data_IF_302161154157
#
_entry.id   IF_302161154157
#
_cell.length_a   1.000
_cell.length_b   1.000
_cell.length_c   1.000
_cell.angle_alpha   90.00
_cell.angle_beta   90.00
_cell.angle_gamma   90.00
#
_symmetry.space_group_name_H-M   'P 1'
#
loop_
_entity.id
_entity.type
_entity.pdbx_description
1 polymer ?
#
# COMPACT_ATOMS: atom_id res chain seq x y z
N UNK A 1 -41.28 -19.00 -45.61
CA UNK A 1 -40.12 -17.96 -45.43
C UNK A 1 -40.12 -16.96 -44.87
N UNK A 2 -40.01 -16.79 -43.68
CA UNK A 2 -38.22 -16.40 -42.95
C UNK A 2 -37.57 -15.12 -43.30
N UNK A 3 -38.08 -14.54 -42.04
CA UNK A 3 -36.80 -13.59 -42.00
C UNK A 3 -36.19 -11.52 -42.80
N UNK A 4 -36.78 -10.83 -41.91
CA UNK A 4 -34.81 -10.15 -41.37
C UNK A 4 -35.50 -9.01 -40.96
N UNK A 5 -34.83 -8.84 -40.16
CA UNK A 5 -34.60 -7.68 -39.28
C UNK A 5 -33.17 -6.56 -39.88
N UNK A 6 -33.04 -5.35 -39.49
CA UNK A 6 -32.57 -5.02 -38.42
C UNK A 6 -32.93 -3.43 -38.12
N UNK A 7 -33.25 -2.67 -37.06
CA UNK A 7 -32.08 -2.42 -36.52
C UNK A 7 -30.92 -1.06 -36.67
N UNK A 8 -31.34 0.12 -36.28
CA UNK A 8 -30.61 1.60 -36.35
C UNK A 8 -31.41 2.60 -35.11
N UNK A 9 -30.75 3.04 -34.20
CA UNK A 9 -29.65 3.18 -33.60
C UNK A 9 -29.64 4.22 -32.73
N UNK A 10 -30.02 4.04 -31.22
CA UNK A 10 -29.96 5.03 -30.55
C UNK A 10 -28.62 4.98 -29.62
N UNK A 11 -27.72 6.31 -29.94
CA UNK A 11 -26.60 6.83 -29.41
C UNK A 11 -27.92 7.43 -27.97
N UNK A 12 -27.11 7.15 -26.88
CA UNK A 12 -27.60 8.04 -25.79
C UNK A 12 -26.26 8.17 -24.83
N UNK A 13 -25.75 9.73 -24.20
CA UNK A 13 -24.16 10.01 -24.19
C UNK A 13 -24.67 9.02 -22.45
N UNK A 14 -23.24 8.06 -22.13
CA UNK A 14 -23.69 7.15 -20.33
C UNK A 14 -22.22 7.74 -20.21
N UNK A 15 -22.46 9.05 -19.52
CA UNK A 15 -21.50 9.53 -18.34
C UNK A 15 -21.70 10.80 -17.99
N UNK A 16 -23.07 10.42 -17.28
CA UNK A 16 -23.13 11.46 -15.54
C UNK A 16 -24.31 10.97 -14.58
N UNK A 17 -24.18 9.39 -14.28
CA UNK A 17 -25.02 8.99 -12.80
C UNK A 17 -24.76 7.79 -12.59
N UNK A 18 -23.18 8.30 -11.15
CA UNK A 18 -22.77 7.26 -10.65
C UNK A 18 -21.90 7.98 -9.77
N UNK A 19 -22.38 8.49 -8.94
CA UNK A 19 -22.02 9.62 -7.46
C UNK A 19 -23.28 9.82 -6.20
N UNK A 20 -24.56 9.50 -6.52
CA UNK A 20 -25.21 9.19 -4.75
C UNK A 20 -25.98 8.15 -4.71
N UNK A 21 -25.02 7.16 -4.89
CA UNK A 21 -25.43 5.80 -3.58
C UNK A 21 -24.83 5.12 -2.56
N UNK A 22 -23.63 5.89 -2.30
CA UNK A 22 -22.73 5.25 -1.42
C UNK A 22 -22.54 5.56 0.30
N UNK A 23 -23.20 6.30 0.62
CA UNK A 23 -22.95 6.89 1.85
C UNK A 23 -24.81 7.20 2.91
N UNK A 24 -25.01 5.94 2.78
CA UNK A 24 -25.36 5.32 4.16
C UNK A 24 -26.12 4.33 4.18
N UNK A 25 -25.56 3.43 5.42
CA UNK A 25 -26.52 2.34 6.16
C UNK A 25 -25.14 0.91 6.15
N UNK A 26 -25.03 1.27 7.80
CA UNK A 26 -24.76 0.24 8.67
C UNK A 26 -24.38 0.74 10.23
N UNK A 27 -25.69 1.71 10.97
CA UNK A 27 -25.47 1.73 11.74
C UNK A 27 -26.98 0.56 12.76
N UNK A 28 -27.45 -0.78 12.67
CA UNK A 28 -28.05 -1.26 13.78
C UNK A 28 -27.46 -2.49 14.17
N UNK A 29 -26.36 -2.54 15.04
CA UNK A 29 -25.68 -3.65 15.81
C UNK A 29 -26.85 -3.44 17.28
N UNK A 30 -28.19 -4.26 17.42
CA UNK A 30 -29.03 -4.49 18.21
C UNK A 30 -28.24 -5.63 19.03
N UNK A 31 -27.33 -5.56 19.73
CA UNK A 31 -27.27 -6.62 20.47
C UNK A 31 -28.29 -7.22 21.51
N UNK A 32 -28.84 -7.77 21.36
CA UNK A 32 -29.96 -8.49 21.81
C UNK A 32 -29.99 -9.64 22.81
N UNK A 33 -29.77 -9.61 24.13
CA UNK A 33 -30.43 -10.77 24.84
C UNK A 33 -30.12 -12.00 24.87
N UNK A 34 -28.90 -12.18 26.00
CA UNK A 34 -29.18 -12.32 27.40
C UNK A 34 -28.09 -12.92 28.43
N UNK A 35 -27.70 -12.01 29.10
CA UNK A 35 -27.36 -13.05 30.64
C UNK A 35 -27.84 -13.72 31.68
N UNK A 36 -27.56 -14.75 31.77
CA UNK A 36 -28.09 -16.09 32.28
C UNK A 36 -26.72 -15.62 33.48
N UNK A 37 -26.71 -15.72 34.34
CA UNK A 37 -26.10 -15.37 35.59
C UNK A 37 -25.44 -16.78 36.50
N UNK A 38 -24.41 -17.26 35.76
CA UNK A 38 -23.73 -18.31 36.32
C UNK A 38 -22.29 -18.15 37.06
N UNK A 39 -22.05 -18.02 37.82
CA UNK A 39 -20.65 -17.60 38.73
C UNK A 39 -19.98 -19.28 39.51
N UNK A 40 -19.27 -19.32 38.37
CA UNK A 40 -17.74 -20.17 38.95
C UNK A 40 -16.98 -19.67 38.39
N UNK A 41 -15.20 -19.33 39.13
CA UNK A 41 -14.47 -19.01 38.82
C UNK A 41 -13.23 -20.21 39.06
N UNK A 42 -12.41 -20.21 37.90
CA UNK A 42 -11.01 -20.93 38.04
C UNK A 42 -10.23 -20.40 36.71
N UNK A 43 -9.47 -19.82 36.91
CA UNK A 43 -8.07 -19.54 35.89
C UNK A 43 -7.86 -20.63 34.41
N UNK A 44 -7.26 -20.02 34.04
CA UNK A 44 -6.12 -20.29 33.31
C UNK A 44 -5.62 -19.51 32.10
N UNK A 45 -4.57 -19.21 32.03
CA UNK A 45 -3.43 -18.65 30.89
C UNK A 45 -4.19 -17.25 30.12
N UNK A 46 -3.20 -16.21 30.95
CA UNK A 46 -2.54 -15.02 29.83
C UNK A 46 -1.74 -15.54 28.57
N UNK A 47 -2.15 -16.21 27.59
CA UNK A 47 -1.68 -16.44 26.36
C UNK A 47 -1.49 -14.32 26.01
N UNK A 48 -0.29 -14.39 26.15
CA UNK A 48 0.04 -13.05 25.05
C UNK A 48 0.48 -13.91 24.39
N UNK A 49 -0.84 -13.61 23.19
CA UNK A 49 -0.62 -14.03 21.38
C UNK A 49 -0.52 -12.90 21.49
N UNK A 50 1.01 -12.60 20.67
CA UNK A 50 1.33 -11.04 19.74
C UNK A 50 0.20 -11.00 19.29
N UNK A 51 -1.06 -10.36 18.89
CA UNK A 51 -1.36 -10.13 17.49
C UNK A 51 -0.82 -8.78 16.64
N UNK A 52 -0.13 -9.45 15.49
CA UNK A 52 0.10 -8.69 14.51
C UNK A 52 -1.30 -8.48 13.89
N UNK A 53 -2.50 -7.79 14.52
CA UNK A 53 -3.62 -7.70 13.99
C UNK A 53 -3.17 -6.60 12.80
N UNK A 54 -3.49 -6.61 11.85
CA UNK A 54 -3.23 -6.12 10.54
C UNK A 54 -4.52 -4.55 10.88
N UNK A 55 -4.86 -4.01 11.53
CA UNK A 55 -5.38 -2.89 12.62
C UNK A 55 -5.10 -1.92 11.11
N UNK A 56 -6.03 -1.04 10.33
CA UNK A 56 -6.09 0.20 9.25
C UNK A 56 -4.90 1.45 9.86
N UNK A 57 -4.28 0.93 10.42
CA UNK A 57 -3.15 1.75 10.31
C UNK A 57 -2.69 2.46 8.89
N UNK A 58 -2.75 3.78 8.80
CA UNK A 58 -2.72 4.46 7.66
C UNK A 58 -1.05 4.00 7.02
N UNK A 59 -1.04 4.23 5.96
CA UNK A 59 0.04 3.68 5.31
C UNK A 59 1.25 4.31 5.71
N UNK A 60 1.90 4.33 6.39
CA UNK A 60 2.79 5.40 6.87
C UNK A 60 3.96 4.73 8.09
N UNK A 61 5.02 4.59 7.67
CA UNK A 61 5.67 4.36 8.48
C UNK A 61 7.00 5.21 9.07
N UNK A 62 7.43 4.92 10.43
CA UNK A 62 8.12 6.21 11.13
C UNK A 62 9.35 5.10 11.10
N UNK A 63 10.64 5.95 11.32
CA UNK A 63 11.92 5.55 11.95
C UNK A 63 12.24 4.55 12.25
N UNK A 64 11.69 4.80 13.89
CA UNK A 64 11.92 3.31 14.29
C UNK A 64 11.36 1.95 13.87
N UNK A 65 10.19 1.94 13.20
CA UNK A 65 9.52 1.09 12.56
C UNK A 65 10.38 0.70 11.56
N UNK A 66 10.51 1.44 11.13
CA UNK A 66 11.98 1.64 9.08
C UNK A 66 13.11 0.35 9.58
N UNK A 67 13.67 1.10 10.72
CA UNK A 67 14.54 -0.38 11.57
C UNK A 67 14.63 -1.56 11.90
N UNK A 68 13.19 -1.50 12.49
CA UNK A 68 13.04 -3.12 12.89
C UNK A 68 12.74 -3.84 11.80
N UNK A 69 12.16 -3.01 10.43
CA UNK A 69 11.90 -3.32 8.96
C UNK A 69 13.40 -4.07 8.57
N UNK A 70 14.26 -2.96 8.53
CA UNK A 70 15.53 -3.26 8.05
C UNK A 70 16.36 -4.37 8.67
N UNK A 71 16.57 -4.39 9.89
CA UNK A 71 16.92 -5.45 10.64
C UNK A 71 16.40 -6.76 10.55
N UNK A 72 15.31 -6.71 9.78
CA UNK A 72 14.97 -8.21 9.85
C UNK A 72 14.74 -8.47 8.33
N UNK A 73 15.57 -8.16 7.54
CA UNK A 73 15.20 -7.86 6.17
C UNK A 73 14.00 -8.32 4.97
N UNK A 74 12.82 -8.28 5.98
CA UNK A 74 11.30 -8.08 5.57
C UNK A 74 10.78 -6.56 4.81
N UNK A 75 11.39 -5.62 5.04
CA UNK A 75 11.36 -4.61 4.05
C UNK A 75 12.13 -4.40 2.95
N UNK A 76 11.12 -3.92 1.87
CA UNK A 76 11.90 -3.37 0.46
C UNK A 76 11.58 -1.75 0.72
N UNK A 77 12.89 -1.17 0.19
CA UNK A 77 12.91 0.37 0.22
C UNK A 77 12.64 0.66 -1.62
N UNK A 78 12.34 1.64 -1.85
CA UNK A 78 12.18 2.13 -3.19
C UNK A 78 12.09 3.60 -2.82
N UNK A 79 13.31 4.09 -3.46
CA UNK A 79 13.79 5.72 -3.20
C UNK A 79 13.01 6.30 -4.53
N UNK A 80 12.06 7.03 -4.57
CA UNK A 80 11.03 8.20 -5.69
C UNK A 80 12.15 9.34 -6.28
N UNK A 81 13.26 9.42 -5.72
CA UNK A 81 14.22 10.27 -6.12
C UNK A 81 14.48 10.44 -7.75
N UNK A 82 15.34 11.26 -8.51
CA UNK A 82 15.44 11.07 -9.68
C UNK A 82 17.17 10.44 -9.21
N UNK A 83 17.45 9.70 -10.25
CA UNK A 83 19.10 8.90 -10.54
C UNK A 83 20.10 9.40 -9.90
N UNK A 84 19.85 10.69 -10.29
CA UNK A 84 21.54 11.45 -9.63
C UNK A 84 21.12 11.91 -8.44
N UNK A 85 20.18 12.50 -8.02
CA UNK A 85 20.36 12.65 -6.26
C UNK A 85 20.25 11.23 -5.69
N UNK A 86 19.48 10.38 -5.56
CA UNK A 86 20.40 8.78 -5.40
C UNK A 86 21.20 8.63 -5.24
N UNK A 87 21.79 8.60 -6.23
CA UNK A 87 23.59 8.61 -6.40
C UNK A 87 24.99 9.41 -5.73
N UNK A 88 23.82 10.70 -5.19
CA UNK A 88 24.70 11.37 -4.34
C UNK A 88 24.24 10.58 -2.70
N UNK A 89 23.64 9.98 -2.64
CA UNK A 89 23.35 9.58 -1.43
C UNK A 89 22.01 8.78 -1.29
N UNK A 90 21.70 7.50 -0.46
CA UNK A 90 20.47 7.04 -0.52
C UNK A 90 20.41 6.12 1.01
N UNK A 91 19.18 5.32 1.27
CA UNK A 91 19.08 4.57 2.43
C UNK A 91 19.86 3.57 1.81
N UNK A 92 20.66 2.72 2.44
CA UNK A 92 21.00 1.36 2.18
C UNK A 92 20.27 0.16 1.96
N UNK A 93 20.26 -0.57 1.09
CA UNK A 93 19.45 -1.36 0.26
C UNK A 93 18.01 -0.91 -0.17
N UNK A 94 18.29 0.93 -0.44
CA UNK A 94 16.68 1.21 -1.21
C UNK A 94 17.05 0.89 -2.94
N UNK A 95 15.95 0.32 -3.61
CA UNK A 95 16.06 0.69 -4.70
C UNK A 95 15.49 1.78 -5.05
N UNK A 96 16.57 2.18 -6.24
CA UNK A 96 15.86 3.75 -6.82
C UNK A 96 14.86 3.40 -8.00
N UNK A 97 13.38 3.93 -8.34
CA UNK A 97 12.91 4.20 -8.89
C UNK A 97 12.05 5.12 -9.19
N UNK A 98 12.71 6.55 -10.64
CA UNK A 98 12.08 7.74 -9.98
C UNK A 98 10.14 7.78 -10.25
N UNK A 99 9.88 8.40 -9.64
CA UNK A 99 8.31 8.75 -9.39
C UNK A 99 7.75 8.72 -11.42
N UNK A 100 8.05 9.72 -11.63
CA UNK A 100 7.91 9.82 -13.37
C UNK A 100 7.80 8.30 -14.22
N UNK A 101 8.74 6.90 -13.55
CA UNK A 101 8.98 5.57 -14.37
C UNK A 101 8.16 4.84 -13.40
N UNK A 102 7.50 4.84 -12.44
CA UNK A 102 7.27 3.85 -11.16
C UNK A 102 5.99 3.52 -11.88
N UNK A 103 5.60 3.99 -12.01
CA UNK A 103 3.87 3.48 -13.02
C UNK A 103 3.91 2.37 -13.92
N UNK A 104 5.16 2.92 -15.00
CA UNK A 104 5.81 2.10 -15.75
C UNK A 104 6.14 0.54 -15.50
N UNK A 105 7.15 1.25 -14.25
CA UNK A 105 8.14 -0.17 -14.04
C UNK A 105 7.21 -0.87 -13.31
N UNK A 106 6.26 -0.73 -12.44
CA UNK A 106 4.85 -1.41 -11.62
C UNK A 106 4.36 -2.15 -12.83
N UNK A 107 3.83 -1.81 -13.69
CA UNK A 107 3.13 -2.42 -14.94
C UNK A 107 3.94 -3.33 -15.84
N UNK A 108 5.15 -3.21 -16.16
CA UNK A 108 5.97 -3.60 -17.13
C UNK A 108 5.75 -5.59 -16.14
N UNK A 109 6.86 -6.26 -16.83
CA UNK A 109 6.91 -7.57 -17.06
C UNK A 109 8.49 -7.83 -15.94
N UNK A 110 8.35 -8.77 -14.98
CA UNK A 110 9.31 -9.16 -14.55
C UNK A 110 10.73 -9.07 -14.69
N UNK A 111 10.92 -9.80 -16.08
CA UNK A 111 11.99 -9.61 -16.46
C UNK A 111 12.53 -8.87 -17.01
N UNK A 112 11.90 -7.66 -17.80
CA UNK A 112 12.46 -6.32 -17.94
C UNK A 112 12.98 -5.38 -17.16
N UNK A 113 11.82 -5.60 -16.04
CA UNK A 113 12.15 -4.54 -14.05
C UNK A 113 13.37 -5.05 -13.53
N UNK A 114 13.70 -6.49 -13.82
CA UNK A 114 15.08 -7.01 -13.39
C UNK A 114 16.48 -6.14 -14.08
N UNK A 115 15.94 -6.28 -15.75
CA UNK A 115 17.35 -6.16 -16.61
C UNK A 115 17.27 -4.50 -16.62
N UNK A 116 16.45 -3.38 -16.10
CA UNK A 116 16.72 -2.04 -16.08
C UNK A 116 17.14 -1.71 -14.42
N UNK A 117 16.42 -2.34 -13.33
CA UNK A 117 16.76 -1.97 -12.47
C UNK A 117 17.64 -2.94 -11.19
N UNK A 118 18.23 -4.14 -12.13
CA UNK A 118 19.36 -5.21 -11.39
C UNK A 118 18.55 -5.61 -10.09
N UNK A 119 17.15 -5.47 -10.23
CA UNK A 119 16.26 -6.04 -8.87
C UNK A 119 14.57 -6.62 -9.29
N UNK A 120 14.93 -7.75 -8.51
CA UNK A 120 13.19 -8.40 -8.52
C UNK A 120 12.87 -7.67 -8.10
N UNK A 121 11.21 -7.70 -9.39
CA UNK A 121 10.00 -7.26 -9.01
C UNK A 121 8.95 -7.11 -7.67
N UNK A 122 8.67 -6.28 -7.24
CA UNK A 122 7.67 -6.51 -5.82
C UNK A 122 6.97 -7.18 -6.54
N UNK A 123 6.15 -7.71 -5.79
CA UNK A 123 4.93 -8.74 -5.70
C UNK A 123 3.91 -8.10 -4.96
N UNK A 124 2.61 -8.46 -5.42
CA UNK A 124 1.47 -7.62 -5.19
C UNK A 124 1.28 -7.80 -3.51
N UNK A 125 1.91 -9.48 -3.28
CA UNK A 125 1.67 -9.50 -1.99
C UNK A 125 2.52 -9.17 -0.93
N UNK A 126 3.51 -8.20 -1.32
CA UNK A 126 4.54 -7.95 -0.37
C UNK A 126 4.21 -7.16 0.89
N UNK A 127 4.22 -7.20 1.65
CA UNK A 127 3.62 -6.45 3.07
C UNK A 127 4.35 -5.20 3.18
N UNK A 128 5.61 -5.02 2.90
CA UNK A 128 6.24 -4.31 3.48
C UNK A 128 7.25 -3.56 2.67
N UNK A 129 6.33 -2.92 1.18
CA UNK A 129 7.25 -1.46 0.44
C UNK A 129 6.88 -0.63 0.62
N UNK A 130 8.03 0.13 1.50
CA UNK A 130 8.12 1.12 1.55
C UNK A 130 8.71 2.25 0.69
N UNK A 131 7.83 3.38 0.23
CA UNK A 131 8.13 4.67 -0.83
C UNK A 131 8.58 5.63 0.61
N UNK A 132 9.94 5.94 -0.17
CA UNK A 132 10.57 7.35 0.56
C UNK A 132 10.85 8.40 -0.89
N UNK A 133 11.14 9.75 0.02
CA UNK A 133 11.62 10.48 -1.25
C UNK A 133 12.57 11.53 -0.32
N UNK A 134 12.54 12.68 -0.85
CA UNK A 134 13.13 13.71 0.12
C UNK A 134 12.63 14.28 1.11
N UNK A 135 11.16 14.56 0.91
CA UNK A 135 11.05 15.50 1.97
C UNK A 135 9.11 14.70 1.80
N UNK A 136 9.19 13.86 1.82
CA UNK A 136 7.76 12.93 2.01
C UNK A 136 6.44 13.46 0.80
N UNK A 137 6.44 14.27 0.09
CA UNK A 137 5.64 14.66 -1.20
C UNK A 137 5.69 13.53 -2.21
N UNK A 138 6.35 13.66 -2.55
CA UNK A 138 6.54 12.62 -3.73
C UNK A 138 6.75 10.66 -3.39
N UNK A 139 6.81 10.28 -2.55
CA UNK A 139 6.45 9.19 -1.44
C UNK A 139 5.09 8.82 -1.33
N UNK A 140 4.59 9.64 -0.62
CA UNK A 140 2.76 9.81 -0.40
C UNK A 140 2.66 9.44 -2.16
N UNK A 141 2.90 10.40 -3.34
CA UNK A 141 2.12 10.22 -4.33
C UNK A 141 2.69 8.78 -5.16
N UNK A 142 3.83 7.98 -4.97
CA UNK A 142 3.93 6.92 -5.22
C UNK A 142 3.35 5.18 -4.57
N UNK A 143 3.39 5.81 -3.22
CA UNK A 143 2.47 4.98 -2.38
C UNK A 143 0.86 4.81 -2.79
N UNK A 144 0.37 5.92 -3.33
CA UNK A 144 -0.93 6.15 -3.71
C UNK A 144 -1.04 5.46 -5.28
N UNK A 145 0.11 5.39 -6.30
CA UNK A 145 0.12 4.39 -7.48
C UNK A 145 -0.19 3.38 -6.99
N UNK A 146 1.02 2.81 -6.06
CA UNK A 146 1.48 1.53 -6.20
C UNK A 146 0.07 0.62 -5.56
N UNK A 147 -0.78 1.57 -4.72
CA UNK A 147 -1.96 1.08 -3.97
C UNK A 147 -2.91 0.87 -5.25
N UNK A 148 -2.87 1.98 -6.27
CA UNK A 148 -3.93 1.77 -6.84
C UNK A 148 -3.87 0.71 -8.19
N UNK A 149 -2.58 0.26 -8.21
CA UNK A 149 -1.95 -1.06 -9.43
C UNK A 149 -2.15 -2.22 -8.04
N UNK A 150 -2.84 -2.21 -6.84
CA UNK A 150 -3.44 -3.58 -6.25
C UNK A 150 -2.30 -4.31 -5.33
N UNK A 151 -0.97 -3.35 -5.21
CA UNK A 151 -0.24 -3.43 -4.24
C UNK A 151 -0.62 -3.16 -2.19
N UNK A 152 -0.69 -4.36 -1.71
CA UNK A 152 -1.45 -4.30 -0.22
C UNK A 152 -0.39 -3.70 0.57
N UNK A 153 0.89 -3.99 0.55
CA UNK A 153 1.55 -3.57 1.30
C UNK A 153 2.38 -2.19 1.03
N UNK A 154 2.04 -1.60 0.23
CA UNK A 154 2.59 0.14 -0.09
C UNK A 154 2.04 0.49 1.27
N UNK A 155 3.26 0.78 1.72
CA UNK A 155 3.57 2.32 2.69
C UNK A 155 4.44 3.53 2.34
N UNK A 156 4.49 4.48 3.05
CA UNK A 156 5.33 5.59 2.88
C UNK A 156 5.98 6.34 3.84
N UNK A 157 6.79 6.30 4.07
CA UNK A 157 8.13 6.64 4.62
C UNK A 157 8.03 7.98 5.34
N UNK A 158 6.86 8.50 6.44
CA UNK A 158 7.28 10.45 6.37
C UNK A 158 8.32 11.27 6.87
N UNK A 159 8.95 10.53 7.50
CA UNK A 159 10.56 10.85 7.96
C UNK A 159 11.32 11.10 6.97
N UNK A 160 11.14 10.50 5.49
CA UNK A 160 11.91 10.81 4.18
C UNK A 160 13.34 10.45 4.12
N UNK A 161 14.00 10.89 3.06
CA UNK A 161 15.59 11.09 3.41
C UNK A 161 16.32 11.95 4.07
N UNK A 162 15.55 13.01 4.80
CA UNK A 162 16.00 14.08 5.67
C UNK A 162 16.12 13.90 6.66
N UNK A 163 15.25 12.69 7.24
CA UNK A 163 15.27 12.35 8.88
C UNK A 163 15.91 11.46 9.03
N UNK A 164 16.56 10.57 7.72
CA UNK A 164 17.62 9.74 7.86
C UNK A 164 18.85 10.03 7.98
N UNK A 165 18.90 11.48 7.05
CA UNK A 165 20.16 11.79 6.90
C UNK A 165 20.20 12.75 8.28
N UNK A 166 19.83 13.04 9.05
CA UNK A 166 19.13 13.44 10.08
C UNK A 166 19.96 12.84 11.69
N UNK A 167 19.05 11.38 11.42
CA UNK A 167 19.60 10.39 12.60
C UNK A 167 20.47 9.52 12.35
N UNK A 168 21.14 9.07 11.25
CA UNK A 168 21.75 7.97 10.52
C UNK A 168 22.90 8.43 9.88
N UNK A 169 22.84 9.32 9.41
CA UNK A 169 23.38 10.33 8.60
C UNK A 169 25.29 10.31 9.21
#
# INVERSE_FOLDING_TARGET
>A
MWCFQPMLGHRKDFSDELSEQYHEQVLQGRCGRRCFRFRFRSSCREGRGDAAGADGAAPTVLLPELRSLLSSGRARLIDVRSREEAAAGTIPGALNIPVSELESALQMEPAAFQALYSAQKPKLEDENLVFFCQMGKRGFQAMQLARGLGYIGARNYTGAYREWLEKEG
#
